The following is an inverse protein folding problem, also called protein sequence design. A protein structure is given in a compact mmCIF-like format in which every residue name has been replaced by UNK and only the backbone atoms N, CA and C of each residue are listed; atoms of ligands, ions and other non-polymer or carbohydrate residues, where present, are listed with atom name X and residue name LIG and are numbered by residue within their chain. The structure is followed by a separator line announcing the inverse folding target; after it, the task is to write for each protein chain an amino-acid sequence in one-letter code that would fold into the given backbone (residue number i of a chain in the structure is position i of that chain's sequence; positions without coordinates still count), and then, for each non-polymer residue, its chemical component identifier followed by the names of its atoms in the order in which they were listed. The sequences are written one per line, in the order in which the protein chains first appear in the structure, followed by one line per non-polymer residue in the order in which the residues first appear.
data_IF_328421099784
#
_entry.id   IF_328421099784
#
_cell.length_a   1.000
_cell.length_b   1.000
_cell.length_c   1.000
_cell.angle_alpha   90.00
_cell.angle_beta   90.00
_cell.angle_gamma   90.00
#
_symmetry.space_group_name_H-M   'P 1'
#
loop_
_entity.id
_entity.type
_entity.pdbx_description
1 polymer ?
#
# COMPACT_ATOMS: atom_id res chain seq x y z
N UNK A 1 7.41 -12.30 27.77
CA UNK A 1 6.39 -12.01 26.21
C UNK A 1 4.87 -12.75 26.77
N UNK A 2 3.86 -11.26 26.34
CA UNK A 2 2.36 -11.09 26.83
C UNK A 2 2.07 -10.56 25.57
N UNK A 3 1.35 -11.62 25.14
CA UNK A 3 0.75 -11.62 23.53
C UNK A 3 -0.96 -10.86 23.98
N UNK A 4 -1.35 -9.25 23.89
CA UNK A 4 -2.83 -9.18 23.72
C UNK A 4 -3.29 -9.25 22.69
N UNK A 5 -4.71 -9.99 22.47
CA UNK A 5 -5.19 -9.63 21.77
C UNK A 5 -6.21 -8.38 21.49
N UNK A 6 -5.93 -8.27 20.39
CA UNK A 6 -6.52 -6.80 20.12
C UNK A 6 -7.72 -6.79 19.05
N UNK A 7 -7.78 -7.60 17.71
CA UNK A 7 -8.95 -7.37 16.97
C UNK A 7 -9.17 -8.72 16.33
N UNK A 8 -10.29 -8.90 16.00
CA UNK A 8 -10.54 -10.08 14.84
C UNK A 8 -11.61 -9.49 13.85
N UNK A 9 -11.09 -9.52 12.37
CA UNK A 9 -11.92 -9.66 11.09
C UNK A 9 -12.13 -10.51 9.88
N UNK A 10 -13.57 -10.60 9.46
CA UNK A 10 -13.04 -11.30 8.55
C UNK A 10 -13.25 -10.48 7.09
N UNK A 11 -12.56 -11.05 6.00
CA UNK A 11 -11.98 -10.60 4.91
C UNK A 11 -12.79 -11.28 3.93
N UNK A 12 -13.62 -10.76 2.73
CA UNK A 12 -13.66 -11.03 1.76
C UNK A 12 -12.09 -11.07 0.66
N UNK A 13 -11.27 -12.04 0.23
CA UNK A 13 -10.23 -12.20 -0.56
C UNK A 13 -11.24 -11.91 -2.20
N UNK A 14 -9.68 -11.69 -2.95
CA UNK A 14 -10.15 -11.73 -3.97
C UNK A 14 -10.10 -13.18 -4.86
N UNK A 15 -11.32 -13.61 -5.41
CA UNK A 15 -11.69 -14.75 -5.85
C UNK A 15 -10.91 -15.84 -6.47
N UNK A 16 -10.49 -15.25 -7.35
CA UNK A 16 -8.43 -15.70 -8.18
C UNK A 16 -8.07 -16.44 -7.42
N UNK A 17 -7.79 -15.76 -6.27
CA UNK A 17 -6.71 -16.27 -5.06
C UNK A 17 -7.01 -17.91 -4.44
N UNK A 18 -8.15 -17.64 -3.53
CA UNK A 18 -9.00 -18.15 -2.74
C UNK A 18 -10.70 -18.09 -2.97
N UNK A 19 -11.23 -19.13 -2.76
CA UNK A 19 -13.00 -19.55 -2.52
C UNK A 19 -13.00 -19.10 -1.04
N UNK A 20 -12.41 -19.16 -0.20
CA UNK A 20 -12.08 -18.88 1.28
C UNK A 20 -12.09 -17.90 1.97
N UNK A 21 -12.95 -17.22 2.82
CA UNK A 21 -12.93 -15.79 3.47
C UNK A 21 -11.68 -15.83 4.36
N UNK A 22 -10.65 -15.08 5.17
CA UNK A 22 -9.69 -14.54 5.89
C UNK A 22 -10.30 -14.11 7.43
N UNK A 23 -9.44 -14.85 8.14
CA UNK A 23 -9.89 -14.68 9.26
C UNK A 23 -8.83 -13.79 9.69
N UNK A 24 -8.60 -12.46 9.93
CA UNK A 24 -7.75 -11.87 10.48
C UNK A 24 -7.87 -11.83 12.20
N UNK A 25 -6.46 -11.97 12.59
CA UNK A 25 -6.40 -12.17 13.92
C UNK A 25 -5.13 -10.97 14.35
N UNK A 26 -5.39 -9.42 14.96
CA UNK A 26 -4.73 -8.83 15.11
C UNK A 26 -4.46 -9.05 16.88
N UNK A 27 -3.11 -9.80 16.89
CA UNK A 27 -2.06 -9.50 18.29
C UNK A 27 -0.96 -8.35 18.37
N UNK A 28 -1.01 -7.83 19.46
CA UNK A 28 0.28 -6.89 20.01
C UNK A 28 1.14 -7.29 20.90
N UNK A 29 2.58 -7.67 19.81
CA UNK A 29 3.45 -8.63 20.77
C UNK A 29 4.53 -7.37 21.19
N UNK A 30 4.43 -6.69 22.55
CA UNK A 30 5.16 -5.95 23.21
C UNK A 30 6.52 -6.42 22.72
N UNK A 31 7.45 -5.28 22.02
CA UNK A 31 9.28 -5.76 21.76
C UNK A 31 9.77 -4.72 22.55
N UNK A 32 11.14 -5.04 23.45
CA UNK A 32 11.74 -3.91 24.00
C UNK A 32 12.37 -3.01 23.08
N UNK A 33 12.84 -3.73 21.82
CA UNK A 33 13.59 -2.33 20.95
C UNK A 33 12.55 -1.90 19.80
N UNK A 34 12.70 -1.07 19.43
CA UNK A 34 12.03 -0.05 18.61
C UNK A 34 13.24 -0.44 17.52
N UNK A 35 13.03 -1.39 16.34
CA UNK A 35 13.34 -1.43 15.13
C UNK A 35 12.83 -0.30 14.08
N UNK A 36 13.90 0.61 14.10
CA UNK A 36 14.11 1.93 13.64
C UNK A 36 13.30 2.11 12.09
N UNK A 37 12.83 3.44 12.05
CA UNK A 37 11.93 3.40 10.59
C UNK A 37 12.46 3.02 9.05
N UNK A 38 13.97 2.46 9.12
CA UNK A 38 14.32 1.26 7.72
C UNK A 38 14.80 2.76 6.67
N UNK A 39 14.97 2.42 5.32
CA UNK A 39 15.39 3.08 4.52
C UNK A 39 14.20 3.22 3.86
N UNK A 40 14.10 4.47 3.68
CA UNK A 40 12.74 5.10 3.31
C UNK A 40 12.79 5.32 1.36
N UNK A 41 11.78 4.13 0.79
CA UNK A 41 11.85 4.45 -0.79
C UNK A 41 10.89 4.57 -1.21
N UNK A 42 10.40 5.43 -1.80
CA UNK A 42 9.06 5.75 -2.99
C UNK A 42 8.71 4.50 -3.48
N UNK A 43 7.22 4.43 -3.35
CA UNK A 43 6.57 3.36 -3.77
C UNK A 43 5.92 3.59 -5.28
N UNK A 44 6.45 2.87 -6.23
CA UNK A 44 6.34 3.15 -7.60
C UNK A 44 5.60 3.19 -8.39
N UNK A 45 4.36 2.22 -7.51
CA UNK A 45 3.06 2.22 -7.98
C UNK A 45 2.53 3.92 -8.08
N UNK A 46 2.69 4.58 -7.21
CA UNK A 46 1.83 5.64 -7.25
C UNK A 46 2.26 6.57 -8.77
N UNK A 47 3.52 6.07 -9.55
CA UNK A 47 3.66 6.91 -10.74
C UNK A 47 2.83 6.54 -11.80
N UNK A 48 1.90 5.20 -11.82
CA UNK A 48 0.75 5.23 -12.49
C UNK A 48 -0.71 5.89 -12.26
N UNK A 49 -0.78 6.36 -10.93
CA UNK A 49 -2.03 7.05 -10.42
C UNK A 49 -2.27 8.38 -10.93
N UNK A 50 -3.02 8.56 -11.26
CA UNK A 50 -3.75 9.83 -12.25
C UNK A 50 -3.45 10.87 -11.10
N UNK A 51 -4.06 10.94 -10.01
CA UNK A 51 -4.21 12.05 -9.04
C UNK A 51 -3.00 12.12 -8.79
N UNK A 52 -2.05 11.33 -8.06
CA UNK A 52 -0.50 11.46 -7.54
C UNK A 52 0.05 12.11 -9.00
N UNK A 53 -0.14 12.03 -9.83
CA UNK A 53 0.66 12.67 -11.31
C UNK A 53 0.64 14.10 -11.67
N UNK A 54 -0.87 14.33 -11.53
CA UNK A 54 -1.58 15.73 -11.54
C UNK A 54 -1.62 16.26 -10.36
N UNK A 55 -0.88 15.93 -9.18
CA UNK A 55 -0.52 16.91 -8.15
C UNK A 55 1.12 17.18 -7.86
N UNK A 56 1.36 15.81 -8.29
CA UNK A 56 3.12 16.25 -8.45
C UNK A 56 3.78 17.09 -9.22
N UNK A 57 2.37 17.19 -10.58
CA UNK A 57 3.02 17.83 -11.62
C UNK A 57 2.82 19.55 -11.59
N UNK A 58 1.39 19.77 -10.80
CA UNK A 58 1.18 21.09 -10.33
C UNK A 58 2.41 21.61 -8.95
N UNK A 59 2.90 20.81 -8.40
CA UNK A 59 3.34 20.75 -7.58
C UNK A 59 5.16 21.53 -7.83
N UNK A 60 5.16 20.64 -8.37
CA UNK A 60 6.76 20.68 -9.48
C UNK A 60 6.62 22.41 -10.42
N UNK A 61 5.66 22.55 -11.04
CA UNK A 61 5.35 23.98 -12.08
C UNK A 61 5.77 24.71 -10.83
N UNK A 62 4.23 25.23 -9.86
CA UNK A 62 4.51 26.19 -8.32
C UNK A 62 6.41 26.30 -7.88
N UNK A 63 6.53 24.95 -7.87
CA UNK A 63 8.20 24.97 -7.34
C UNK A 63 9.05 25.68 -7.99
N UNK A 64 8.92 25.31 -9.54
CA UNK A 64 9.33 26.08 -10.10
C UNK A 64 9.65 27.55 -10.35
N UNK A 65 8.00 27.70 -10.82
CA UNK A 65 8.04 29.22 -10.80
C UNK A 65 8.65 30.48 -9.14
N UNK A 66 8.10 29.61 -7.78
CA UNK A 66 8.48 30.23 -6.71
C UNK A 66 10.15 30.52 -6.44
N UNK A 67 10.77 29.18 -6.72
CA UNK A 67 12.00 28.48 -5.99
C UNK A 67 13.60 28.51 -6.92
N UNK A 68 12.79 28.29 -7.92
CA UNK A 68 13.99 27.79 -9.28
C UNK A 68 14.23 28.85 -10.05
N UNK A 69 13.10 29.54 -10.63
CA UNK A 69 13.42 30.26 -12.05
C UNK A 69 14.29 31.83 -11.84
N UNK A 70 14.43 32.26 -10.96
CA UNK A 70 15.07 33.30 -10.32
C UNK A 70 16.32 32.96 -9.50
N UNK A 71 16.39 31.61 -8.97
CA UNK A 71 16.99 31.64 -7.82
C UNK A 71 18.76 31.37 -8.57
N UNK A 72 19.16 31.71 -7.46
CA UNK A 72 20.94 32.11 -7.27
C UNK A 72 21.74 30.84 -6.92
N UNK A 73 21.17 29.99 -6.77
CA UNK A 73 21.80 28.76 -6.01
C UNK A 73 22.63 28.32 -6.97
N UNK A 74 23.29 27.28 -6.94
CA UNK A 74 23.81 26.09 -7.58
C UNK A 74 23.10 25.35 -8.25
N UNK A 75 23.26 24.68 -9.15
CA UNK A 75 21.94 23.43 -9.75
C UNK A 75 22.16 22.57 -9.43
N UNK A 76 22.98 22.29 -7.86
CA UNK A 76 23.29 21.14 -7.49
C UNK A 76 21.98 21.23 -6.11
N UNK A 77 22.03 22.09 -5.47
CA UNK A 77 21.67 22.68 -4.38
C UNK A 77 19.82 22.69 -5.07
N UNK A 78 19.54 23.37 -5.98
CA UNK A 78 18.06 23.23 -6.78
C UNK A 78 17.48 21.70 -7.02
N UNK A 79 18.85 20.65 -7.56
CA UNK A 79 18.41 19.89 -7.69
C UNK A 79 18.07 18.81 -6.12
N UNK A 80 18.55 19.04 -5.14
CA UNK A 80 18.65 18.99 -3.37
C UNK A 80 17.27 19.40 -3.01
N UNK A 81 16.83 20.47 -3.51
CA UNK A 81 15.12 21.11 -2.88
C UNK A 81 14.30 20.17 -3.93
N UNK A 82 14.51 20.33 -5.21
CA UNK A 82 13.37 19.15 -5.93
C UNK A 82 13.21 17.48 -4.51
N UNK A 83 14.65 17.18 -4.96
CA UNK A 83 14.45 15.86 -4.07
C UNK A 83 13.90 16.20 -3.00
N UNK A 84 14.01 16.70 -2.49
CA UNK A 84 13.56 17.03 -1.09
C UNK A 84 11.84 17.21 -0.97
N UNK A 85 11.39 18.00 -1.49
CA UNK A 85 9.93 18.44 -1.74
C UNK A 85 9.19 17.02 -2.80
N UNK A 86 9.85 16.53 -3.08
CA UNK A 86 9.15 15.61 -4.15
C UNK A 86 9.07 14.16 -2.58
N UNK A 87 10.30 14.25 -2.11
CA UNK A 87 10.03 13.02 -0.85
C UNK A 87 8.78 13.33 0.64
N UNK A 88 8.98 14.67 0.88
CA UNK A 88 8.27 15.10 1.51
C UNK A 88 6.40 15.08 1.17
N UNK A 89 6.37 15.31 -0.42
CA UNK A 89 5.11 14.88 -1.08
C UNK A 89 4.81 13.38 -1.15
N UNK A 90 5.52 12.85 -1.63
CA UNK A 90 5.33 11.16 -1.73
C UNK A 90 4.98 10.39 -0.58
N UNK A 91 5.65 10.87 0.52
CA UNK A 91 5.72 10.54 1.85
C UNK A 91 4.27 10.86 2.44
N UNK A 92 3.63 12.21 2.13
CA UNK A 92 2.07 12.80 2.82
C UNK A 92 0.95 11.81 1.76
N UNK A 93 1.65 11.90 0.29
CA UNK A 93 0.66 11.12 -0.20
C UNK A 93 0.28 9.54 0.21
N UNK A 94 1.34 9.08 -0.06
CA UNK A 94 1.16 7.89 0.54
C UNK A 94 0.91 7.33 1.77
N UNK A 95 0.98 8.58 2.77
CA UNK A 95 0.12 8.08 3.68
C UNK A 95 -1.57 8.06 3.78
N UNK A 96 -2.02 9.27 3.13
CA UNK A 96 -3.54 9.44 3.15
C UNK A 96 -3.83 8.12 2.09
N UNK A 97 -2.99 7.81 0.88
CA UNK A 97 -3.34 6.67 -0.05
C UNK A 97 -3.55 5.61 0.92
N UNK A 98 -2.59 5.14 1.84
CA UNK A 98 -2.83 4.00 2.48
C UNK A 98 -3.62 3.91 3.50
N UNK A 99 -4.16 5.26 4.05
CA UNK A 99 -5.20 4.96 5.26
C UNK A 99 -6.60 5.02 4.21
N UNK A 100 -7.07 6.21 3.14
CA UNK A 100 -7.81 5.94 2.19
C UNK A 100 -8.29 4.45 1.94
N UNK A 101 -7.35 3.88 1.36
CA UNK A 101 -7.51 2.12 0.67
C UNK A 101 -8.01 1.35 1.85
N UNK A 102 -7.52 1.79 3.03
CA UNK A 102 -8.01 0.73 4.04
C UNK A 102 -9.24 1.20 4.72
N UNK A 103 -10.15 1.99 4.69
CA UNK A 103 -11.09 2.69 4.81
C UNK A 103 -11.90 2.12 3.81
N UNK A 104 -11.58 2.24 2.25
CA UNK A 104 -12.60 1.84 1.25
C UNK A 104 -12.40 0.41 1.02
N UNK A 105 -11.28 -0.40 1.65
CA UNK A 105 -11.47 -1.69 1.66
C UNK A 105 -12.77 -1.98 2.72
N UNK A 106 -12.33 -1.73 3.58
CA UNK A 106 -13.64 -2.03 5.48
C UNK A 106 -14.94 -1.27 4.66
N UNK A 107 -15.25 -0.20 4.12
CA UNK A 107 -16.20 0.11 3.55
C UNK A 107 -17.47 -0.96 2.87
N UNK A 108 -16.21 -0.97 1.46
CA UNK A 108 -16.60 -1.87 0.70
C UNK A 108 -17.14 -3.31 0.66
N UNK A 109 -16.07 -4.11 1.63
CA UNK A 109 -16.46 -4.98 2.78
C UNK A 109 -17.87 -5.24 3.60
N UNK A 110 -18.42 -3.96 4.21
CA UNK A 110 -19.75 -3.56 4.88
C UNK A 110 -20.54 -3.61 4.06
N UNK A 111 -20.15 -2.70 2.50
CA UNK A 111 -21.33 -3.00 1.66
C UNK A 111 -21.78 -4.58 1.25
N UNK A 112 -20.51 -5.31 1.06
CA UNK A 112 -20.61 -6.65 0.34
C UNK A 112 -21.25 -7.21 1.33
N UNK A 113 -21.38 -7.56 3.03
CA UNK A 113 -22.03 -8.26 3.72
C UNK A 113 -23.88 -8.11 4.15
N UNK A 114 -24.05 -6.27 3.78
CA UNK A 114 -25.25 -5.82 3.97
C UNK A 114 -25.89 -5.93 2.85
N UNK A 115 -25.18 -6.25 1.55
CA UNK A 115 -26.31 -7.55 0.33
C UNK A 115 -26.57 -8.50 0.68
N UNK A 116 -25.53 -9.08 1.47
CA UNK A 116 -25.56 -10.82 1.62
C UNK A 116 -26.76 -11.18 2.73
N UNK A 117 -27.02 -9.77 3.54
CA UNK A 117 -27.72 -10.56 4.91
C UNK A 117 -28.69 -9.24 4.50
N UNK A 118 -29.43 -8.18 3.48
CA UNK A 118 -30.62 -7.97 3.36
C UNK A 118 -31.12 -8.43 2.35
N UNK A 119 -32.64 -8.85 2.19
CA UNK A 119 -33.33 -9.43 1.65
C UNK A 119 -33.12 -8.77 0.46
N UNK A 120 -32.63 -8.74 -0.67
CA UNK A 120 -32.32 -7.82 -1.75
C UNK A 120 -32.75 -9.02 -2.75
N UNK A 121 -33.39 -8.10 -4.01
CA UNK A 121 -34.05 -8.93 -4.99
C UNK A 121 -32.94 -9.86 -5.97
N UNK A 122 -33.16 -11.41 -6.40
CA UNK A 122 -31.39 -11.91 -6.83
C UNK A 122 -31.39 -11.28 -7.50
N UNK A 123 -32.31 -10.91 -8.81
CA UNK A 123 -31.65 -10.41 -9.83
C UNK A 123 -31.21 -9.01 -9.87
N UNK A 124 -31.12 -8.15 -8.45
CA UNK A 124 -30.67 -6.77 -7.96
C UNK A 124 -28.91 -7.70 -7.83
N UNK A 125 -29.25 -8.73 -6.84
CA UNK A 125 -28.24 -9.23 -6.21
C UNK A 125 -26.73 -9.14 -7.12
N UNK A 126 -26.96 -9.97 -8.49
CA UNK A 126 -26.38 -10.82 -9.23
C UNK A 126 -25.78 -9.18 -9.86
N UNK A 127 -26.22 -8.41 -10.03
CA UNK A 127 -25.59 -7.00 -10.73
C UNK A 127 -25.06 -6.05 -9.80
N UNK A 128 -25.09 -6.04 -8.70
CA UNK A 128 -24.82 -5.32 -7.49
C UNK A 128 -23.28 -5.87 -7.07
N UNK A 129 -23.49 -7.32 -6.71
CA UNK A 129 -22.45 -7.86 -6.05
C UNK A 129 -21.05 -8.04 -6.45
N UNK A 130 -21.34 -8.70 -7.70
CA UNK A 130 -19.97 -8.62 -8.79
C UNK A 130 -19.07 -7.27 -8.81
N UNK A 131 -19.74 -6.22 -8.52
CA UNK A 131 -19.36 -5.05 -8.77
C UNK A 131 -18.59 -4.27 -7.57
N UNK A 132 -19.20 -4.55 -6.35
CA UNK A 132 -18.47 -4.34 -5.30
C UNK A 132 -17.55 -5.27 -5.01
N UNK A 133 -17.67 -6.52 -5.51
CA UNK A 133 -16.14 -7.66 -5.17
C UNK A 133 -15.39 -7.19 -6.47
N UNK A 134 -14.99 -6.39 -6.99
CA UNK A 134 -14.40 -6.45 -8.22
C UNK A 134 -13.93 -5.23 -7.55
N UNK A 135 -14.43 -4.16 -7.22
CA UNK A 135 -13.60 -3.22 -6.28
C UNK A 135 -12.87 -3.37 -5.11
N UNK A 136 -12.81 -4.44 -4.38
CA UNK A 136 -12.64 -4.87 -3.28
C UNK A 136 -11.17 -5.65 -4.43
N UNK A 137 -11.31 -6.37 -5.02
CA UNK A 137 -10.53 -6.62 -6.09
C UNK A 137 -9.31 -6.00 -6.41
N UNK A 138 -9.39 -4.99 -6.91
CA UNK A 138 -8.60 -4.38 -7.48
C UNK A 138 -7.95 -3.40 -6.02
N UNK A 139 -8.33 -2.90 -5.37
CA UNK A 139 -7.68 -2.12 -4.11
C UNK A 139 -6.75 -3.67 -3.69
N UNK A 140 -7.04 -4.72 -3.09
CA UNK A 140 -6.42 -6.01 -2.69
C UNK A 140 -5.19 -5.94 -3.86
N UNK A 141 -5.11 -5.88 -5.04
CA UNK A 141 -4.36 -6.15 -6.05
C UNK A 141 -3.15 -5.54 -5.40
N UNK A 142 -3.75 -4.04 -5.70
CA UNK A 142 -2.48 -3.18 -5.48
C UNK A 142 -2.01 -3.17 -3.96
N UNK A 143 -2.22 -3.69 -2.95
CA UNK A 143 -1.98 -4.05 -1.59
C UNK A 143 -0.90 -5.16 -1.97
N UNK A 144 -1.51 -6.42 -2.98
CA UNK A 144 -0.29 -7.53 -3.27
C UNK A 144 0.67 -7.11 -4.30
N UNK A 145 0.93 -6.29 -4.76
CA UNK A 145 1.93 -6.06 -5.82
C UNK A 145 2.69 -5.00 -5.07
N UNK A 146 2.21 -4.23 -3.87
CA UNK A 146 3.21 -3.51 -2.82
C UNK A 146 3.72 -4.20 -1.90
N UNK A 147 3.43 -5.69 -1.32
CA UNK A 147 3.82 -6.35 -1.07
C UNK A 147 4.64 -7.01 -1.75
N UNK A 148 4.37 -7.51 -2.65
CA UNK A 148 5.31 -8.40 -3.34
C UNK A 148 6.68 -7.53 -3.63
N UNK A 149 6.33 -6.28 -4.23
CA UNK A 149 8.01 -4.98 -4.08
C UNK A 149 8.38 -5.26 -3.21
N UNK A 150 8.06 -4.92 -1.66
CA UNK A 150 8.50 -5.51 -0.73
C UNK A 150 9.42 -6.29 -0.22
N UNK A 151 8.85 -7.92 -0.62
CA UNK A 151 9.45 -9.03 -0.61
C UNK A 151 10.62 -9.23 -1.26
N UNK A 152 10.19 -8.62 -2.50
CA UNK A 152 11.34 -8.55 -3.63
C UNK A 152 12.29 -7.99 -2.95
N UNK A 153 12.27 -6.79 -2.81
CA UNK A 153 13.35 -5.69 -1.92
C UNK A 153 14.41 -6.47 -1.29
N UNK A 154 13.18 -6.65 -0.10
CA UNK A 154 13.85 -7.43 0.97
C UNK A 154 15.11 -8.51 0.72
N UNK A 155 14.48 -9.50 -0.34
CA UNK A 155 15.37 -10.34 -0.82
C UNK A 155 16.43 -9.78 -1.72
N UNK A 156 16.53 -8.99 -2.64
CA UNK A 156 17.44 -8.46 -2.99
C UNK A 156 18.88 -7.45 -2.31
N UNK A 157 17.87 -6.87 -0.77
CA UNK A 157 18.80 -6.64 0.56
C UNK A 157 19.31 -7.06 0.90
N UNK A 158 18.72 -8.69 1.41
CA UNK A 158 18.94 -9.64 2.82
C UNK A 158 19.74 -10.83 2.18
N UNK A 159 19.48 -11.12 0.74
CA UNK A 159 19.44 -12.14 0.18
C UNK A 159 21.00 -12.14 -0.94
N UNK A 160 21.92 -11.58 -0.91
CA UNK A 160 22.95 -12.43 -1.21
C UNK A 160 24.28 -12.38 0.02
N UNK A 161 23.60 -12.40 1.29
CA UNK A 161 24.64 -12.83 2.17
C UNK A 161 24.31 -13.86 3.21
N UNK A 162 23.71 -14.64 3.07
CA UNK A 162 23.21 -15.88 3.62
C UNK A 162 23.32 -17.11 2.88
N UNK A 163 24.67 -17.38 2.50
CA UNK A 163 25.12 -18.84 1.95
C UNK A 163 24.30 -20.02 2.39
N UNK A 164 23.80 -19.58 3.80
CA UNK A 164 23.20 -21.08 4.55
C UNK A 164 21.84 -21.01 3.94
N UNK A 165 21.08 -20.41 3.58
CA UNK A 165 19.43 -20.08 2.98
C UNK A 165 19.51 -20.76 1.18
N UNK A 166 20.68 -20.34 0.62
CA UNK A 166 20.37 -20.81 -0.94
C UNK A 166 21.05 -22.39 -1.07
N UNK A 167 21.99 -22.86 0.06
CA UNK A 167 22.63 -24.22 0.86
C UNK A 167 21.18 -24.94 0.77
N UNK A 168 20.60 -24.55 1.59
CA UNK A 168 18.63 -25.25 2.74
C UNK A 168 17.76 -25.63 1.06
N UNK A 169 17.78 -24.18 0.30
CA UNK A 169 16.29 -24.29 -0.77
C UNK A 169 16.75 -24.61 -2.00
N UNK A 170 18.15 -25.18 -2.15
CA UNK A 170 18.94 -25.96 -3.62
C UNK A 170 18.67 -27.35 -3.13
N UNK A 171 18.40 -28.01 -2.10
CA UNK A 171 18.23 -29.55 -1.38
C UNK A 171 16.91 -29.96 -1.53
N UNK A 172 16.46 -29.71 -2.71
CA UNK A 172 15.44 -30.59 -2.44
C UNK A 172 15.22 -31.71 -3.62
#
# INVERSE_FOLDING_TARGET
MIINYVDSEVEFLNPHWSDHTLLQVICKVDFADDTGPGLWHANPIYTSNKEYRQQLAFKLTRLYDQEIANSILPPQDLWNLIKLKVKQFTKRFGGHHVDWRKQQILALQRKRQRLLRSSFPPALLGTHLPRVEQQIQVLQQEVTSIAILKAERTWWERGEMDVGYLKRSATI
#
